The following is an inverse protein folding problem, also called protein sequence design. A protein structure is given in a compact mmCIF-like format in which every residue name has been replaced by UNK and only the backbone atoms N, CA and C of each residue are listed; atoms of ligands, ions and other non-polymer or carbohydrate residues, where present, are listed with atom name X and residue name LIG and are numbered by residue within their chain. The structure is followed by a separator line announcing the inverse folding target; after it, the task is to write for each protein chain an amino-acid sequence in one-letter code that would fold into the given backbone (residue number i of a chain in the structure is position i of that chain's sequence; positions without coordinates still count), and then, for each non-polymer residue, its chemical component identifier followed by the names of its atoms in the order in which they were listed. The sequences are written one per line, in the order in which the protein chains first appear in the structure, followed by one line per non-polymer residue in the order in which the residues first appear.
data_IF_010157007635
#
_entry.id   IF_010157007635
#
_cell.length_a   1.000
_cell.length_b   1.000
_cell.length_c   1.000
_cell.angle_alpha   90.00
_cell.angle_beta   90.00
_cell.angle_gamma   90.00
#
_symmetry.space_group_name_H-M   'P 1'
#
loop_
_entity.id
_entity.type
_entity.pdbx_description
1 polymer ?
#
# COMPACT_ATOMS: atom_id res chain seq x y z
N UNK A 1 -10.37 35.04 -8.15
CA UNK A 1 -10.71 34.21 -6.84
C UNK A 1 -9.45 33.52 -6.35
N UNK A 2 -9.74 33.91 -4.42
CA UNK A 2 -8.87 33.83 -3.62
C UNK A 2 -8.56 32.35 -3.96
N UNK A 3 -7.24 32.45 -3.38
CA UNK A 3 -6.88 30.93 -3.10
C UNK A 3 -7.32 30.63 -1.45
N UNK A 4 -8.20 28.86 -1.73
CA UNK A 4 -8.57 28.15 -1.02
C UNK A 4 -7.38 28.15 0.42
N UNK A 5 -8.15 28.42 2.07
CA UNK A 5 -7.24 28.13 3.00
C UNK A 5 -7.19 26.97 3.44
N UNK A 6 -7.59 25.87 2.95
CA UNK A 6 -7.86 24.32 3.06
C UNK A 6 -8.22 24.12 1.85
N UNK A 7 -6.61 23.23 1.86
CA UNK A 7 -7.15 22.12 0.21
C UNK A 7 -7.11 20.57 1.28
N UNK A 8 -8.37 19.74 0.70
CA UNK A 8 -8.06 18.22 0.72
C UNK A 8 -8.04 17.50 -0.08
N UNK A 9 -6.90 16.95 -0.19
CA UNK A 9 -6.32 16.29 -1.62
C UNK A 9 -6.97 14.69 -1.38
N UNK A 10 -7.80 14.92 -2.46
CA UNK A 10 -8.39 13.27 -2.31
C UNK A 10 -7.59 12.24 -3.71
N UNK A 11 -7.40 13.30 -4.63
CA UNK A 11 -6.42 13.00 -5.89
C UNK A 11 -5.73 11.94 -5.86
N UNK A 12 -6.32 10.39 -6.27
CA UNK A 12 -5.26 9.23 -6.48
C UNK A 12 -5.53 8.64 -7.65
N UNK A 13 -5.07 7.51 -8.22
CA UNK A 13 -5.44 6.93 -9.27
C UNK A 13 -5.36 8.03 -10.97
N UNK A 14 -4.55 9.00 -10.67
CA UNK A 14 -5.07 9.21 -12.06
C UNK A 14 -3.99 8.90 -13.57
N UNK A 15 -4.76 8.91 -14.75
CA UNK A 15 -4.13 8.56 -16.01
C UNK A 15 -2.76 9.09 -16.08
N UNK A 16 -1.90 7.92 -16.71
CA UNK A 16 -0.76 8.40 -16.73
C UNK A 16 -0.50 9.93 -17.66
N UNK A 17 -0.99 9.96 -18.20
CA UNK A 17 -1.50 11.31 -19.13
C UNK A 17 -1.50 12.78 -18.06
N UNK A 18 -2.15 12.38 -17.48
CA UNK A 18 -2.49 13.26 -16.34
C UNK A 18 -1.69 13.60 -14.79
N UNK A 19 -0.95 12.68 -14.96
CA UNK A 19 0.25 12.36 -13.56
C UNK A 19 1.06 13.57 -13.37
N UNK A 20 1.62 14.06 -14.56
CA UNK A 20 2.37 15.29 -14.39
C UNK A 20 1.83 16.24 -14.40
N UNK A 21 0.82 16.56 -15.27
CA UNK A 21 -0.44 17.83 -14.92
C UNK A 21 -0.24 18.03 -13.32
N UNK A 22 -1.12 17.28 -12.27
CA UNK A 22 -1.38 17.23 -10.92
C UNK A 22 -0.05 17.33 -10.43
N UNK A 23 0.78 16.63 -10.57
CA UNK A 23 2.14 17.18 -9.50
C UNK A 23 2.86 18.24 -9.93
N UNK A 24 2.44 18.80 -11.07
CA UNK A 24 3.11 20.16 -11.58
C UNK A 24 1.98 21.19 -10.40
N UNK A 25 0.60 21.29 -10.46
CA UNK A 25 -0.96 21.63 -9.93
C UNK A 25 -0.87 21.84 -8.20
N UNK A 26 -0.39 20.18 -7.72
CA UNK A 26 0.24 20.24 -6.77
C UNK A 26 1.44 21.06 -5.82
N UNK A 27 2.41 20.90 -6.91
CA UNK A 27 3.64 21.48 -6.43
C UNK A 27 3.62 23.18 -6.99
N UNK A 28 2.77 23.76 -7.15
CA UNK A 28 2.37 25.05 -7.66
C UNK A 28 1.28 25.52 -5.71
N UNK A 29 0.35 24.44 -5.65
CA UNK A 29 -0.61 25.24 -4.75
C UNK A 29 0.58 24.77 -3.16
N UNK A 30 1.08 24.09 -3.01
CA UNK A 30 2.03 23.50 -1.81
C UNK A 30 2.97 24.58 -1.85
N UNK A 31 3.51 26.27 -2.72
CA UNK A 31 3.83 26.49 -2.38
C UNK A 31 3.30 27.88 -1.34
N UNK A 32 2.15 27.96 -2.05
CA UNK A 32 1.52 28.98 -0.77
C UNK A 32 1.12 28.71 0.42
N UNK A 33 2.15 29.71 1.15
CA UNK A 33 1.89 29.18 2.90
C UNK A 33 1.10 29.20 3.37
N UNK A 34 -0.21 30.42 2.97
CA UNK A 34 -1.46 30.31 3.61
C UNK A 34 -2.43 28.80 3.58
N UNK A 35 -2.53 28.37 2.55
CA UNK A 35 -2.89 26.76 2.04
C UNK A 35 -2.90 26.32 2.84
N UNK A 36 -3.38 25.55 3.65
CA UNK A 36 -3.15 24.12 4.48
C UNK A 36 -3.53 22.75 3.75
N UNK A 37 -2.73 22.20 3.74
CA UNK A 37 -3.27 20.36 3.04
C UNK A 37 -3.77 19.66 4.21
N UNK A 38 -4.97 19.12 4.13
CA UNK A 38 -5.35 17.38 4.31
C UNK A 38 -4.94 16.32 3.58
N UNK A 39 -4.47 15.83 3.72
CA UNK A 39 -3.40 14.14 3.26
C UNK A 39 -2.68 14.75 2.43
N UNK A 40 -1.91 15.43 2.86
CA UNK A 40 -0.28 16.62 2.26
C UNK A 40 1.21 15.53 1.61
N UNK A 41 0.86 13.70 1.76
CA UNK A 41 1.29 12.84 1.44
C UNK A 41 0.40 12.41 0.24
N UNK A 42 1.04 12.26 -0.55
CA UNK A 42 0.47 11.39 -2.04
C UNK A 42 0.29 9.65 -2.08
N UNK A 43 0.92 9.33 -1.07
CA UNK A 43 1.54 7.96 -0.77
C UNK A 43 2.24 7.59 0.22
N UNK A 44 1.59 6.92 1.48
CA UNK A 44 2.57 6.52 2.70
C UNK A 44 3.66 5.12 2.28
N UNK A 45 2.81 4.17 1.71
CA UNK A 45 3.01 2.79 1.25
C UNK A 45 2.33 1.57 2.05
N UNK A 46 1.97 0.42 1.99
CA UNK A 46 1.23 -0.42 2.23
C UNK A 46 2.73 -1.09 3.62
N UNK A 47 3.72 -1.16 2.71
CA UNK A 47 4.52 -1.76 4.29
C UNK A 47 5.36 -0.55 5.25
N UNK A 48 5.08 0.61 4.56
CA UNK A 48 5.18 1.57 5.50
C UNK A 48 4.27 1.76 6.25
N UNK A 49 3.43 1.83 6.08
CA UNK A 49 2.00 1.94 6.73
C UNK A 49 1.81 0.47 8.22
N UNK A 50 2.10 -0.46 7.40
CA UNK A 50 2.11 -1.80 8.23
C UNK A 50 3.46 -1.41 9.64
N UNK A 51 4.58 -0.81 9.21
CA UNK A 51 5.55 -0.70 10.33
C UNK A 51 5.37 0.43 11.05
N UNK A 52 4.62 1.49 10.95
CA UNK A 52 4.10 2.50 11.50
C UNK A 52 2.67 2.06 12.60
N UNK A 53 2.08 1.09 12.24
CA UNK A 53 0.66 0.73 13.00
C UNK A 53 1.29 -0.44 14.06
N UNK A 54 2.21 -1.38 13.47
CA UNK A 54 2.48 -2.29 14.23
C UNK A 54 3.78 -2.12 15.70
N UNK A 55 3.72 -0.49 15.67
CA UNK A 55 4.08 0.20 16.87
C UNK A 55 3.44 0.35 17.63
N UNK A 56 2.29 0.14 17.43
CA UNK A 56 1.11 0.46 18.28
C UNK A 56 0.92 -0.27 19.04
N UNK A 57 0.59 -0.70 20.28
CA UNK A 57 0.47 -2.16 21.18
C UNK A 57 -1.42 -2.26 20.79
N UNK A 58 -2.25 -0.87 20.81
CA UNK A 58 -3.39 -1.20 20.67
C UNK A 58 -3.62 -2.27 18.94
N UNK A 59 -3.42 -1.75 17.77
CA UNK A 59 -3.23 -1.81 16.72
C UNK A 59 -2.66 -3.14 16.82
N UNK A 60 -1.40 -3.09 16.85
CA UNK A 60 -0.58 -4.36 16.49
C UNK A 60 -1.25 -5.91 16.89
N UNK A 61 -1.84 -6.23 17.77
CA UNK A 61 -2.86 -7.41 18.29
C UNK A 61 -4.00 -7.48 16.79
N UNK A 62 -4.69 -6.12 16.21
CA UNK A 62 -5.43 -6.73 14.95
C UNK A 62 -4.48 -6.55 13.70
N UNK A 63 -3.60 -6.77 13.92
CA UNK A 63 -2.99 -6.54 12.45
C UNK A 63 -2.27 -7.87 11.85
N UNK A 64 -2.61 -8.64 10.53
CA UNK A 64 -2.28 -9.60 10.12
C UNK A 64 -0.23 -9.94 10.13
N UNK A 65 0.30 -11.20 10.36
CA UNK A 65 1.70 -11.14 10.75
C UNK A 65 2.09 -11.15 8.91
N UNK A 66 3.19 -9.87 9.02
CA UNK A 66 3.45 -9.60 7.88
C UNK A 66 5.10 -9.41 7.60
N UNK A 67 5.20 -9.60 6.21
CA UNK A 67 6.97 -9.65 5.89
C UNK A 67 6.93 -9.24 4.80
N UNK A 68 8.35 -8.69 4.53
CA UNK A 68 8.39 -7.68 3.34
C UNK A 68 9.25 -8.97 2.38
N UNK A 69 8.98 -9.35 1.09
CA UNK A 69 8.79 -10.46 0.54
C UNK A 69 10.58 -9.59 -0.37
N UNK A 70 11.30 -10.52 -0.44
CA UNK A 70 12.58 -10.35 -0.82
C UNK A 70 12.77 -11.90 -1.97
N UNK A 71 12.41 -13.09 -1.54
CA UNK A 71 12.55 -13.82 -2.20
C UNK A 71 11.95 -14.66 -1.72
N UNK A 72 12.04 -16.12 -3.21
CA UNK A 72 11.15 -17.17 -2.24
C UNK A 72 11.07 -18.25 -1.11
N UNK A 73 12.37 -17.90 -0.75
CA UNK A 73 12.22 -18.31 0.97
C UNK A 73 11.25 -18.29 1.83
N UNK A 74 10.98 -16.95 1.61
CA UNK A 74 10.22 -15.92 2.58
C UNK A 74 8.83 -16.28 2.13
N UNK A 75 8.50 -17.33 1.43
CA UNK A 75 7.03 -17.84 1.28
C UNK A 75 7.08 -19.33 1.84
N UNK A 76 8.33 -20.01 1.61
CA UNK A 76 8.53 -21.11 2.41
C UNK A 76 8.83 -20.92 4.07
N UNK A 77 8.82 -19.61 4.63
CA UNK A 77 8.71 -19.54 5.44
C UNK A 77 7.39 -19.00 6.42
N UNK A 78 6.47 -18.48 5.52
CA UNK A 78 5.28 -17.87 5.60
C UNK A 78 4.74 -19.21 5.96
N UNK A 79 5.19 -20.26 4.88
CA UNK A 79 4.17 -21.59 4.61
C UNK A 79 3.86 -22.35 5.70
N UNK A 80 5.36 -22.38 6.32
CA UNK A 80 5.99 -22.82 7.57
C UNK A 80 4.80 -22.64 8.82
N UNK A 81 4.56 -21.65 8.82
CA UNK A 81 3.63 -21.14 9.61
C UNK A 81 2.16 -21.07 9.73
N UNK A 82 1.43 -20.55 7.89
CA UNK A 82 0.03 -20.24 7.86
C UNK A 82 0.19 -21.68 6.76
N UNK A 83 -1.22 -21.69 6.63
CA UNK A 83 -1.48 -23.16 5.46
C UNK A 83 -1.66 -22.19 4.11
N UNK A 84 -2.42 -20.79 4.50
CA UNK A 84 -2.71 -19.78 3.01
C UNK A 84 -2.34 -18.75 3.83
N UNK A 85 -1.20 -17.83 2.56
CA UNK A 85 -0.71 -16.80 2.98
C UNK A 85 -1.03 -15.26 1.88
N UNK A 86 -0.59 -14.40 1.71
CA UNK A 86 -1.45 -13.46 0.29
C UNK A 86 -0.12 -12.65 -0.08
N UNK A 87 0.67 -13.10 -1.22
CA UNK A 87 1.60 -12.28 -1.39
C UNK A 87 1.24 -10.99 -2.24
N UNK A 88 1.25 -9.65 -1.96
CA UNK A 88 0.78 -8.31 -2.30
C UNK A 88 1.67 -7.37 -3.02
N UNK A 89 1.68 -6.93 -4.10
CA UNK A 89 2.89 -6.18 -4.89
C UNK A 89 2.42 -4.67 -3.95
N UNK A 90 3.67 -4.22 -4.11
CA UNK A 90 3.96 -2.86 -3.70
C UNK A 90 2.78 -1.60 -4.01
N UNK A 91 2.61 -2.00 -5.52
CA UNK A 91 1.62 -0.78 -6.29
C UNK A 91 0.17 -1.66 -6.76
N UNK A 92 -0.03 -2.82 -5.88
CA UNK A 92 -1.28 -3.06 -5.72
C UNK A 92 -2.45 -1.87 -5.25
N UNK A 93 -3.61 -1.78 -5.87
CA UNK A 93 -4.81 -1.53 -5.72
C UNK A 93 -5.85 -1.61 -6.51
N UNK A 94 -7.00 -2.11 -5.84
CA UNK A 94 -8.09 -2.37 -5.96
C UNK A 94 -8.23 -3.88 -6.24
N UNK A 95 -7.15 -4.48 -5.30
CA UNK A 95 -7.72 -6.17 -5.27
C UNK A 95 -6.41 -6.44 -6.25
N UNK A 96 -6.03 -5.67 -7.41
CA UNK A 96 -5.05 -6.72 -8.24
C UNK A 96 -3.76 -6.73 -7.76
N UNK A 97 -3.19 -7.67 -8.57
CA UNK A 97 -1.82 -8.32 -8.40
C UNK A 97 -1.33 -8.48 -7.00
N UNK A 98 -2.28 -9.45 -6.28
CA UNK A 98 -2.63 -10.06 -5.33
C UNK A 98 -2.28 -11.65 -6.04
N UNK A 99 -1.38 -12.22 -4.89
CA UNK A 99 -1.23 -14.16 -5.47
C UNK A 99 -1.55 -14.46 -4.30
N UNK A 100 -2.82 -15.55 -3.82
CA UNK A 100 -2.92 -16.31 -2.68
C UNK A 100 -1.91 -17.33 -2.98
N UNK A 101 -1.42 -17.81 -2.31
CA UNK A 101 -0.19 -19.13 -2.18
C UNK A 101 -0.64 -20.12 -0.91
N UNK A 102 -1.16 -21.47 -1.27
CA UNK A 102 -1.56 -22.35 -0.47
C UNK A 102 -0.90 -23.51 -0.26
N UNK A 103 -0.46 -24.50 0.94
CA UNK A 103 -0.02 -25.59 0.82
C UNK A 103 -0.96 -26.43 0.55
N UNK A 104 -1.03 -27.58 -0.07
CA UNK A 104 -1.15 -28.40 -0.44
C UNK A 104 -1.41 -29.80 0.02
N UNK A 105 -2.17 -30.83 0.40
CA UNK A 105 -1.66 -31.92 1.28
C UNK A 105 -0.82 -32.88 1.12
N UNK A 106 -0.15 -32.98 -0.46
CA UNK A 106 1.01 -33.57 -0.37
C UNK A 106 2.56 -33.00 -0.45
N UNK A 107 2.42 -31.57 0.13
CA UNK A 107 3.68 -30.45 0.22
C UNK A 107 3.55 -29.98 -0.88
N UNK A 108 3.32 -29.97 -1.73
CA UNK A 108 2.84 -29.37 -3.44
C UNK A 108 2.56 -27.81 -2.92
N UNK A 109 3.23 -26.82 -3.36
CA UNK A 109 2.42 -25.06 -3.24
C UNK A 109 1.85 -24.75 -4.41
N UNK A 110 0.82 -24.26 -4.31
CA UNK A 110 -0.30 -24.09 -5.13
C UNK A 110 -0.36 -22.41 -5.17
N UNK A 111 -0.01 -21.38 -6.28
CA UNK A 111 -0.34 -19.98 -6.23
C UNK A 111 -1.51 -19.69 -7.24
N UNK A 112 -2.33 -18.89 -6.70
CA UNK A 112 -3.92 -18.80 -7.36
C UNK A 112 -3.45 -16.76 -7.84
N UNK A 113 -3.35 -16.41 -8.99
CA UNK A 113 -3.33 -14.45 -9.29
C UNK A 113 -4.81 -14.35 -9.09
N UNK A 114 -5.10 -13.11 -7.85
CA UNK A 114 -6.38 -12.90 -8.02
C UNK A 114 -6.42 -11.19 -8.47
N UNK A 115 -7.26 -11.88 -9.32
CA UNK A 115 -7.56 -10.16 -10.16
C UNK A 115 -6.68 -9.59 -10.96
#
# INVERSE_FOLDING_TARGET
MPMPDIIYDRGSGFPKRQKNVVKEIRKKLRKDIKSKFINNRDYIGKWRTYKYLIDYDYLSRHLPYTIRYNSFKDILIMLKRYDLIFLKSYYCREGKQIISISKQREGEIQGQLLF
#
